data_IF_755413585014
#
_entry.id   IF_755413585014
#
_cell.length_a   1.000
_cell.length_b   1.000
_cell.length_c   1.000
_cell.angle_alpha   90.00
_cell.angle_beta   90.00
_cell.angle_gamma   90.00
#
_symmetry.space_group_name_H-M   'P 1'
#
loop_
_entity.id
_entity.type
_entity.pdbx_description
1 polymer ?
#
# COMPACT_ATOMS: atom_id res chain seq x y z
N UNK A 1 -16.75 16.62 4.41
CA UNK A 1 -16.89 16.55 2.95
C UNK A 1 -16.85 15.78 2.17
N UNK A 2 -17.40 15.28 1.41
CA UNK A 2 -17.68 13.71 0.67
C UNK A 2 -16.95 13.33 -0.33
N UNK A 3 -16.32 12.29 -0.17
CA UNK A 3 -15.46 11.52 -1.28
C UNK A 3 -16.62 11.23 -2.42
N UNK A 4 -16.21 12.35 -3.42
CA UNK A 4 -16.66 12.09 -5.14
C UNK A 4 -16.42 10.65 -5.67
N UNK A 5 -17.84 10.60 -6.43
CA UNK A 5 -17.77 8.76 -6.56
C UNK A 5 -17.28 8.49 -7.68
N UNK A 6 -16.28 9.44 -8.02
CA UNK A 6 -15.38 9.26 -9.48
C UNK A 6 -13.88 8.98 -8.54
N UNK A 7 -13.64 10.18 -7.63
CA UNK A 7 -12.79 9.38 -6.90
C UNK A 7 -12.70 8.24 -6.09
N UNK A 8 -13.76 7.77 -5.50
CA UNK A 8 -14.06 6.74 -4.92
C UNK A 8 -13.65 5.46 -6.03
N UNK A 9 -14.37 5.07 -7.18
CA UNK A 9 -14.30 4.53 -8.14
C UNK A 9 -12.89 4.07 -8.48
N UNK A 10 -12.47 5.47 -8.72
CA UNK A 10 -10.57 5.09 -9.25
C UNK A 10 -9.96 4.78 -8.25
N UNK A 11 -10.17 5.14 -6.58
CA UNK A 11 -9.59 4.39 -5.69
C UNK A 11 -9.51 2.34 -5.78
N UNK A 12 -11.03 2.17 -6.14
CA UNK A 12 -11.06 0.86 -5.86
C UNK A 12 -10.17 0.45 -7.11
N UNK A 13 -10.51 1.00 -7.86
CA UNK A 13 -9.41 0.32 -9.48
C UNK A 13 -8.72 0.42 -9.41
N UNK A 14 -7.90 0.96 -8.45
CA UNK A 14 -6.20 0.47 -7.93
C UNK A 14 -5.86 -0.75 -7.16
N UNK A 15 -7.21 -1.82 -6.94
CA UNK A 15 -6.78 -2.82 -6.39
C UNK A 15 -6.71 -4.03 -7.90
N UNK A 16 -7.22 -3.57 -8.68
CA UNK A 16 -7.40 -3.87 -9.85
C UNK A 16 -6.00 -4.61 -10.37
N UNK A 17 -4.76 -4.14 -10.37
CA UNK A 17 -3.25 -5.15 -10.58
C UNK A 17 -3.16 -6.03 -10.21
N UNK A 18 -3.34 -5.87 -8.69
CA UNK A 18 -3.21 -6.89 -7.70
C UNK A 18 -4.37 -8.02 -7.90
N UNK A 19 -5.40 -7.77 -7.46
CA UNK A 19 -6.34 -9.01 -8.35
C UNK A 19 -6.37 -9.61 -9.08
N UNK A 20 -6.17 -9.25 -10.36
CA UNK A 20 -5.06 -9.80 -11.47
C UNK A 20 -3.92 -10.11 -11.37
N UNK A 21 -2.89 -10.27 -10.55
CA UNK A 21 -1.80 -11.06 -9.93
C UNK A 21 -2.43 -12.38 -9.22
N UNK A 22 -3.58 -12.26 -8.18
CA UNK A 22 -3.45 -13.19 -7.83
C UNK A 22 -4.38 -14.08 -8.31
N UNK A 23 -5.50 -13.58 -9.38
CA UNK A 23 -6.64 -14.38 -10.71
C UNK A 23 -5.05 -15.44 -11.31
N UNK A 24 -4.10 -14.25 -11.37
CA UNK A 24 -2.83 -15.65 -12.17
C UNK A 24 -2.43 -16.34 -11.78
N UNK A 25 -1.98 -16.19 -9.96
CA UNK A 25 -1.65 -17.23 -9.16
C UNK A 25 -2.42 -18.20 -8.75
N UNK A 26 -3.75 -18.09 -8.90
CA UNK A 26 -4.53 -19.47 -8.91
C UNK A 26 -5.16 -20.10 -10.05
N UNK A 27 -4.93 -19.37 -11.14
CA UNK A 27 -5.65 -20.03 -12.41
C UNK A 27 -4.36 -19.73 -13.95
N UNK A 28 -3.23 -19.13 -13.31
CA UNK A 28 -1.89 -19.18 -14.46
C UNK A 28 -0.85 -20.50 -14.96
N UNK A 29 -1.14 -21.23 -13.76
CA UNK A 29 -0.29 -22.23 -13.52
C UNK A 29 1.22 -21.75 -13.14
N UNK A 30 2.04 -22.93 -13.31
CA UNK A 30 3.26 -22.87 -12.78
C UNK A 30 4.77 -21.89 -13.23
N UNK A 31 4.38 -21.44 -14.48
CA UNK A 31 5.11 -20.48 -15.40
C UNK A 31 4.62 -19.11 -14.96
N UNK A 32 3.77 -18.77 -14.12
CA UNK A 32 2.94 -17.41 -14.29
C UNK A 32 3.30 -16.92 -12.85
N UNK A 33 3.64 -18.05 -11.74
CA UNK A 33 3.67 -17.77 -10.45
C UNK A 33 4.28 -16.68 -9.61
N UNK A 34 5.85 -17.21 -10.29
CA UNK A 34 7.12 -16.04 -10.49
C UNK A 34 6.32 -14.32 -10.76
N UNK A 35 6.08 -14.61 -11.97
CA UNK A 35 5.75 -13.11 -12.62
C UNK A 35 4.67 -12.52 -11.98
N UNK A 36 3.30 -13.32 -11.20
CA UNK A 36 2.28 -12.72 -10.43
C UNK A 36 2.95 -12.18 -9.16
N UNK A 37 3.74 -12.53 -8.45
CA UNK A 37 4.58 -12.62 -7.13
C UNK A 37 5.58 -11.00 -7.42
N UNK A 38 6.28 -10.85 -8.46
CA UNK A 38 7.30 -9.84 -8.74
C UNK A 38 6.43 -9.05 -8.93
N UNK A 39 5.23 -8.41 -9.61
CA UNK A 39 4.49 -7.55 -10.49
C UNK A 39 3.32 -7.61 -8.79
N UNK A 40 2.95 -8.56 -8.03
CA UNK A 40 2.38 -8.33 -7.05
C UNK A 40 3.07 -7.45 -5.84
N UNK A 41 4.14 -7.74 -6.01
CA UNK A 41 5.04 -7.05 -4.99
C UNK A 41 5.93 -5.61 -5.72
N UNK A 42 6.24 -5.56 -6.57
CA UNK A 42 6.54 -3.90 -7.07
C UNK A 42 5.40 -3.36 -6.89
N UNK A 43 3.97 -3.68 -7.62
CA UNK A 43 2.98 -3.03 -7.12
C UNK A 43 2.38 -2.25 -5.69
N UNK A 44 2.84 -3.06 -4.83
CA UNK A 44 2.57 -2.95 -3.32
C UNK A 44 3.54 -1.87 -3.13
N UNK A 45 4.51 -1.89 -3.22
CA UNK A 45 5.76 -1.33 -3.00
C UNK A 45 5.44 0.27 -3.03
N UNK A 46 5.02 0.42 -5.10
CA UNK A 46 4.85 1.48 -5.66
C UNK A 46 3.67 2.10 -4.61
N UNK A 47 2.71 2.00 -4.49
CA UNK A 47 1.16 2.24 -3.84
C UNK A 47 1.75 2.44 -2.25
N UNK A 48 2.62 1.61 -1.63
CA UNK A 48 3.17 2.00 -0.65
C UNK A 48 3.67 3.31 -0.32
N UNK A 49 4.78 3.49 -1.67
CA UNK A 49 5.37 4.43 -1.86
C UNK A 49 4.71 5.91 -2.10
N UNK A 50 3.58 5.55 -2.68
CA UNK A 50 2.37 7.03 -3.27
C UNK A 50 1.90 7.19 -1.69
N UNK A 51 1.73 6.56 -0.88
CA UNK A 51 0.75 6.59 0.58
C UNK A 51 1.65 7.66 1.16
N UNK A 52 3.09 7.32 1.12
CA UNK A 52 4.70 8.59 1.54
C UNK A 52 3.86 9.78 1.28
N UNK A 53 3.99 10.04 -0.15
CA UNK A 53 3.58 11.49 -0.62
C UNK A 53 2.01 12.09 -0.29
N UNK A 54 1.35 10.99 -0.39
CA UNK A 54 0.46 12.00 0.76
C UNK A 54 0.09 12.08 1.80
N UNK A 55 0.83 11.21 3.00
CA UNK A 55 1.26 11.98 4.20
C UNK A 55 1.62 13.30 4.22
N UNK A 56 3.28 13.52 3.33
CA UNK A 56 3.74 14.65 3.30
C UNK A 56 2.61 15.85 2.96
N UNK A 57 2.27 15.37 1.36
CA UNK A 57 1.38 16.58 1.60
C UNK A 57 -0.12 16.79 2.42
N UNK A 58 -0.44 15.91 3.48
CA UNK A 58 -1.35 15.90 4.30
C UNK A 58 -0.37 16.52 5.64
N UNK A 59 0.95 16.54 5.47
CA UNK A 59 1.66 17.63 6.45
C UNK A 59 1.69 18.83 6.43
N UNK A 60 1.91 19.09 5.16
CA UNK A 60 1.93 20.52 4.20
C UNK A 60 0.51 21.29 4.56
N UNK A 61 -0.78 20.21 4.57
CA UNK A 61 -1.74 21.08 4.44
C UNK A 61 -2.65 21.26 6.17
N UNK A 62 -2.37 20.26 6.54
CA UNK A 62 -2.69 20.38 8.66
C UNK A 62 -1.84 20.80 9.14
N UNK A 63 -1.55 21.91 9.43
CA UNK A 63 -0.67 23.24 10.83
C UNK A 63 -0.95 21.92 11.82
N UNK A 64 -1.25 21.42 12.24
CA UNK A 64 -1.54 20.15 13.34
C UNK A 64 -1.13 18.71 13.37
N UNK A 65 -0.86 18.93 12.04
CA UNK A 65 -0.05 16.95 11.78
C UNK A 65 1.04 17.06 12.40
N UNK A 66 1.10 16.10 13.05
CA UNK A 66 2.36 15.54 14.17
C UNK A 66 3.76 15.73 13.75
N UNK A 67 4.46 16.32 14.40
CA UNK A 67 5.81 17.00 13.95
C UNK A 67 6.63 15.59 13.17
N UNK A 68 6.25 14.58 13.32
CA UNK A 68 6.87 13.22 12.93
C UNK A 68 6.76 12.83 11.23
N UNK A 69 5.21 13.38 10.97
CA UNK A 69 5.13 13.24 10.12
C UNK A 69 5.99 13.07 8.55
N UNK A 70 6.68 14.17 8.29
CA UNK A 70 7.59 14.05 7.37
C UNK A 70 8.83 12.82 7.54
N UNK A 71 9.16 12.60 8.50
CA UNK A 71 9.70 11.08 8.84
C UNK A 71 8.72 10.10 8.33
N UNK A 72 7.73 9.95 8.63
CA UNK A 72 7.11 8.92 8.66
C UNK A 72 6.66 8.73 6.82
N UNK A 73 6.63 9.84 6.34
CA UNK A 73 6.29 10.18 4.96
C UNK A 73 7.22 9.34 4.25
N UNK A 74 8.64 9.91 4.37
CA UNK A 74 9.65 9.11 3.77
C UNK A 74 9.72 7.40 3.63
N UNK A 75 9.66 7.20 4.89
CA UNK A 75 10.00 5.49 5.72
C UNK A 75 9.12 4.67 4.88
N UNK A 76 7.99 4.75 3.75
CA UNK A 76 7.60 4.13 2.33
C UNK A 76 8.20 3.49 1.69
N UNK A 77 9.28 5.12 1.09
CA UNK A 77 9.69 4.94 -0.20
C UNK A 77 11.05 3.97 0.37
N UNK A 78 11.60 4.51 0.97
CA UNK A 78 12.85 3.88 2.10
C UNK A 78 12.67 1.92 2.08
N UNK A 79 11.60 1.85 2.91
CA UNK A 79 11.34 0.41 3.17
C UNK A 79 10.98 -0.28 1.85
N UNK A 80 10.25 0.54 0.81
CA UNK A 80 10.24 -0.11 -0.16
C UNK A 80 11.47 -0.40 -1.14
N UNK A 81 12.36 0.75 -1.04
CA UNK A 81 13.75 0.00 -1.59
C UNK A 81 15.00 -0.75 -0.71
N UNK A 82 14.34 -0.82 0.86
CA UNK A 82 15.20 -1.33 1.49
C UNK A 82 14.69 -3.51 1.29
N UNK A 83 13.21 -3.46 0.93
CA UNK A 83 12.59 -4.65 0.95
C UNK A 83 13.16 -5.63 -0.43
N UNK A 84 13.90 -4.29 -1.44
CA UNK A 84 14.36 -5.51 -2.41
C UNK A 84 16.04 -5.73 -2.76
N UNK A 85 16.33 -5.26 -1.16
CA UNK A 85 17.70 -5.83 -0.99
C UNK A 85 18.05 -7.60 -0.56
N UNK A 86 16.98 -8.24 -0.65
CA UNK A 86 17.10 -9.46 -0.32
C UNK A 86 17.10 -10.05 -2.04
N UNK A 87 16.93 -9.76 -2.91
CA UNK A 87 17.30 -10.23 -4.45
C UNK A 87 18.87 -9.94 -4.61
N UNK A 88 19.04 -8.81 -4.47
CA UNK A 88 20.54 -8.17 -4.72
C UNK A 88 21.70 -9.24 -4.18
N UNK A 89 21.13 -10.18 -2.96
CA UNK A 89 22.07 -10.98 -2.17
C UNK A 89 22.03 -12.64 -2.81
N UNK A 90 20.65 -12.75 -3.65
CA UNK A 90 20.60 -14.37 -3.89
C UNK A 90 19.90 -14.65 -2.55
N UNK A 91 19.20 -13.77 -1.78
CA UNK A 91 18.17 -14.84 -0.48
C UNK A 91 16.78 -14.52 -1.07
N UNK A 92 15.88 -15.16 -0.74
CA UNK A 92 14.65 -14.90 -1.10
C UNK A 92 13.64 -14.24 -1.13
N UNK A 93 12.94 -13.93 -2.55
CA UNK A 93 12.52 -13.00 -2.58
C UNK A 93 11.62 -12.97 -3.94
N UNK A 94 10.50 -12.73 -4.26
CA UNK A 94 10.08 -11.25 -3.41
C UNK A 94 9.01 -11.60 -2.47
N UNK A 95 8.87 -12.85 -2.04
CA UNK A 95 7.70 -13.13 -0.88
C UNK A 95 7.61 -12.75 0.27
N UNK A 96 8.91 -12.51 1.02
CA UNK A 96 9.43 -12.27 2.37
C UNK A 96 9.13 -11.13 2.15
N UNK A 97 9.44 -10.00 1.31
CA UNK A 97 9.18 -8.65 1.35
C UNK A 97 7.80 -8.27 0.51
N UNK A 98 7.10 -9.16 -0.16
CA UNK A 98 5.73 -8.80 -0.22
C UNK A 98 4.65 -9.27 1.44
N UNK A 99 5.03 -9.86 1.84
CA UNK A 99 4.19 -10.35 3.23
C UNK A 99 4.96 -8.50 3.89
N UNK A 100 5.94 -8.34 4.14
CA UNK A 100 6.46 -7.23 4.53
C UNK A 100 5.46 -6.09 4.44
N UNK A 101 5.49 -5.89 3.05
CA UNK A 101 4.73 -4.63 2.50
C UNK A 101 3.67 -4.70 2.34
N UNK A 102 2.87 -6.14 2.22
CA UNK A 102 1.32 -6.19 2.59
C UNK A 102 0.41 -5.97 4.46
N UNK A 103 1.58 -6.31 5.14
CA UNK A 103 1.07 -6.01 6.92
C UNK A 103 1.54 -4.21 7.01
N UNK A 104 2.82 -3.93 5.99
CA UNK A 104 2.77 -2.29 6.26
C UNK A 104 1.61 -2.07 5.87
N UNK A 105 0.91 -2.03 4.91
CA UNK A 105 -0.41 -1.31 4.46
C UNK A 105 -1.62 -1.51 4.61
N UNK A 106 -1.63 -2.72 5.71
CA UNK A 106 -2.97 -2.69 6.53
C UNK A 106 -2.73 -2.08 8.03
N UNK A 107 -1.62 -1.31 8.22
CA UNK A 107 -1.58 -1.00 9.53
C UNK A 107 -1.30 0.63 9.19
N UNK A 108 -1.06 1.11 7.86
CA UNK A 108 -0.98 2.58 7.41
C UNK A 108 -2.21 3.36 7.73
N UNK A 109 -3.48 2.94 7.67
CA UNK A 109 -4.25 3.95 7.60
C UNK A 109 -4.70 4.34 9.22
N UNK A 110 -3.79 3.93 10.31
CA UNK A 110 -3.28 4.02 11.72
C UNK A 110 -2.37 5.45 11.33
N UNK A 111 -1.35 5.53 10.78
CA UNK A 111 -0.95 7.15 10.22
C UNK A 111 -1.96 8.20 9.60
N UNK A 112 -2.79 7.65 9.01
CA UNK A 112 -3.54 8.33 8.20
C UNK A 112 -4.08 9.42 9.60
N UNK A 113 -4.74 8.47 10.49
CA UNK A 113 -5.61 8.89 12.12
C UNK A 113 -4.82 9.78 12.82
N UNK A 114 -3.80 9.70 12.45
CA UNK A 114 -3.16 10.59 13.70
C UNK A 114 -2.82 11.91 12.95
N UNK A 115 -2.90 11.85 11.28
CA UNK A 115 -2.72 13.02 10.78
C UNK A 115 -3.63 13.71 10.66
N UNK A 116 -5.12 13.10 9.98
CA UNK A 116 -6.36 13.89 9.53
C UNK A 116 -7.54 13.42 10.50
N UNK A 117 -7.05 12.89 12.13
CA UNK A 117 -8.04 12.44 13.04
C UNK A 117 -9.22 13.45 13.46
N UNK A 118 -8.85 14.38 13.54
CA UNK A 118 -10.07 15.57 13.95
C UNK A 118 -10.21 16.44 12.93
N UNK A 119 -9.67 16.27 12.00
CA UNK A 119 -9.58 17.35 10.88
C UNK A 119 -11.12 17.47 10.21
N UNK A 120 -11.78 18.47 9.94
CA UNK A 120 -12.95 18.58 8.80
C UNK A 120 -13.04 17.40 7.62
N UNK A 121 -13.79 16.58 7.47
CA UNK A 121 -13.86 15.66 6.86
C UNK A 121 -12.68 14.17 6.56
N UNK A 122 -12.22 14.56 7.98
CA UNK A 122 -11.20 13.60 8.09
C UNK A 122 -11.67 12.05 8.08
N UNK A 123 -13.10 11.65 8.79
CA UNK A 123 -13.57 10.14 9.00
C UNK A 123 -13.91 9.79 7.62
N UNK A 124 -14.29 10.66 6.19
CA UNK A 124 -14.36 10.02 4.99
C UNK A 124 -13.11 9.65 4.14
N UNK A 125 -12.18 10.61 4.45
CA UNK A 125 -10.57 10.09 4.20
C UNK A 125 -10.31 8.57 4.93
N UNK A 126 -10.24 8.64 5.99
CA UNK A 126 -9.84 7.17 6.79
C UNK A 126 -11.28 6.06 6.43
N UNK A 127 -12.22 6.36 6.41
CA UNK A 127 -13.06 4.87 5.71
C UNK A 127 -12.76 4.51 4.38
N UNK A 128 -12.62 5.43 3.24
CA UNK A 128 -11.92 5.02 2.16
C UNK A 128 -9.94 4.64 2.23
N UNK A 129 -9.30 5.01 3.08
CA UNK A 129 -7.83 4.42 3.20
C UNK A 129 -8.06 2.86 3.92
N UNK A 130 -8.87 2.90 4.51
CA UNK A 130 -9.43 1.50 5.60
C UNK A 130 -9.37 0.94 4.08
N UNK A 131 -10.42 0.78 3.61
CA UNK A 131 -11.10 0.09 2.97
C UNK A 131 -9.80 -0.51 1.58
N UNK A 132 -9.35 0.77 0.98
CA UNK A 132 -7.94 1.22 -0.05
C UNK A 132 -6.90 -0.23 0.03
N UNK A 133 -6.68 0.00 1.71
CA UNK A 133 -5.18 -0.47 2.13
C UNK A 133 -5.74 -1.66 2.49
N UNK A 134 -6.95 -1.87 3.39
CA UNK A 134 -6.98 -3.41 3.76
C UNK A 134 -7.00 -4.47 2.26
N UNK A 135 -8.14 -3.87 1.61
CA UNK A 135 -7.83 -4.23 0.22
C UNK A 135 -6.98 -5.22 -0.76
N UNK A 136 -5.76 -3.85 -0.64
CA UNK A 136 -4.40 -4.05 -1.76
C UNK A 136 -3.72 -5.23 -0.19
N UNK A 137 -3.28 -4.82 1.11
CA UNK A 137 -2.76 -5.72 1.57
C UNK A 137 -3.09 -7.17 1.64
N UNK A 138 -4.76 -7.29 2.43
CA UNK A 138 -5.13 -8.72 2.14
C UNK A 138 -4.50 -9.22 0.05
N UNK A 139 -5.10 -8.64 -0.58
CA UNK A 139 -4.84 -9.14 -1.30
C UNK A 139 -3.18 -9.51 -1.81
N UNK A 140 -1.94 -8.34 -1.32
CA UNK A 140 -0.60 -8.58 -1.20
C UNK A 140 -0.13 -9.77 -0.47
N UNK A 141 -0.94 -9.91 0.78
CA UNK A 141 -0.64 -11.92 1.44
C UNK A 141 -1.18 -12.69 1.34
N UNK A 142 -1.99 -12.71 0.23
CA UNK A 142 -2.73 -13.67 -0.41
C UNK A 142 -1.71 -14.34 -1.63
N UNK A 143 -1.19 -13.22 -2.41
CA UNK A 143 -0.24 -13.60 -3.27
C UNK A 143 1.09 -13.86 -2.84
N UNK A 144 1.27 -13.26 -1.66
CA UNK A 144 2.57 -14.16 -1.22
C UNK A 144 2.43 -15.14 -0.57
N UNK A 145 1.40 -15.86 0.09
CA UNK A 145 0.92 -17.08 0.87
C UNK A 145 0.81 -18.31 -0.01
N UNK A 146 0.00 -18.41 -1.60
CA UNK A 146 -0.36 -18.99 -2.72
C UNK A 146 0.76 -19.35 -3.38
#
# INVERSE_FOLDING_TARGET
MTVSPATRRLGFAGLLPAAACLALMLAGGEAWRWTALAIGYLYAVLIFSFLGGVWWGLAVLFADAPRWTPLAAVMPSLIGLASFAPWLFGYPWPQPSLILVGLLLLVSPLIDRAIVGAAPGGDAWIILRVQLSTGLGVLSLLIALL
#
